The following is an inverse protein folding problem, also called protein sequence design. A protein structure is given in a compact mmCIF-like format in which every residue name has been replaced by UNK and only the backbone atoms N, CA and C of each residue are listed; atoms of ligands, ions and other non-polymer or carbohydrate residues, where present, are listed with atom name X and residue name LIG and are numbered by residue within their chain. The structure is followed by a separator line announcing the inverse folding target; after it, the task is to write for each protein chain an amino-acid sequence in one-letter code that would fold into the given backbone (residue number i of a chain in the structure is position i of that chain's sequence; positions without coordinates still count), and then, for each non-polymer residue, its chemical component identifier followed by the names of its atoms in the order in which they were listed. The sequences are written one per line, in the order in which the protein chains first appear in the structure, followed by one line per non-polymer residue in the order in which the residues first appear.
data_IF_186802122375
#
_entry.id   IF_186802122375
#
_cell.length_a   1.000
_cell.length_b   1.000
_cell.length_c   1.000
_cell.angle_alpha   90.00
_cell.angle_beta   90.00
_cell.angle_gamma   90.00
#
_symmetry.space_group_name_H-M   'P 1'
#
loop_
_entity.id
_entity.type
_entity.pdbx_description
1 polymer ?
#
# COMPACT_ATOMS: atom_id res chain seq x y z
N UNK A 1 -30.50 -7.91 -2.62
CA UNK A 1 -30.77 -7.96 -4.24
C UNK A 1 -29.79 -7.94 -4.96
N UNK A 2 -29.23 -8.76 -5.76
CA UNK A 2 -28.01 -8.43 -6.31
C UNK A 2 -28.64 -8.06 -8.08
N UNK A 3 -28.81 -7.13 -8.40
CA UNK A 3 -29.40 -6.96 -9.57
C UNK A 3 -28.99 -7.71 -11.06
N UNK A 4 -29.65 -8.43 -11.51
CA UNK A 4 -29.43 -8.98 -13.17
C UNK A 4 -28.36 -8.64 -13.66
N UNK A 5 -28.15 -7.27 -13.71
CA UNK A 5 -27.11 -6.70 -14.08
C UNK A 5 -26.10 -6.85 -13.20
N UNK A 6 -25.35 -7.32 -11.89
CA UNK A 6 -23.89 -7.47 -11.35
C UNK A 6 -23.73 -8.53 -11.64
N UNK A 7 -24.54 -9.70 -11.90
CA UNK A 7 -24.50 -10.88 -11.96
C UNK A 7 -23.30 -11.21 -13.66
N UNK A 8 -23.93 -10.99 -14.84
CA UNK A 8 -23.05 -11.18 -15.81
C UNK A 8 -21.77 -10.38 -15.65
N UNK A 9 -21.68 -9.40 -14.70
CA UNK A 9 -20.25 -8.27 -14.71
C UNK A 9 -19.33 -9.49 -14.08
N UNK A 10 -19.99 -10.05 -12.87
CA UNK A 10 -19.20 -10.89 -11.77
C UNK A 10 -19.03 -12.33 -12.85
N UNK A 11 -19.74 -12.70 -13.72
CA UNK A 11 -19.37 -13.80 -14.35
C UNK A 11 -18.16 -13.70 -15.23
N UNK A 12 -18.33 -12.34 -16.49
CA UNK A 12 -17.57 -11.54 -17.03
C UNK A 12 -15.85 -11.44 -16.15
N UNK A 13 -16.10 -11.00 -15.02
CA UNK A 13 -14.96 -10.84 -14.25
C UNK A 13 -14.04 -12.32 -14.40
N UNK A 14 -15.05 -13.36 -13.50
CA UNK A 14 -14.56 -14.77 -13.23
C UNK A 14 -13.59 -15.00 -14.35
N UNK A 15 -14.33 -14.81 -15.54
CA UNK A 15 -13.52 -15.70 -16.89
C UNK A 15 -12.93 -15.03 -17.07
N UNK A 16 -12.52 -13.85 -17.40
CA UNK A 16 -11.07 -12.94 -17.42
C UNK A 16 -10.23 -13.53 -16.64
N UNK A 17 -10.05 -13.41 -15.18
CA UNK A 17 -9.69 -13.57 -14.18
C UNK A 17 -9.18 -15.25 -14.32
N UNK A 18 -9.53 -16.12 -14.94
CA UNK A 18 -9.26 -17.81 -14.67
C UNK A 18 -8.47 -17.83 -16.14
N UNK A 19 -8.76 -16.97 -17.43
CA UNK A 19 -8.32 -16.65 -18.72
C UNK A 19 -6.77 -16.36 -18.22
N UNK A 20 -6.70 -15.18 -17.73
CA UNK A 20 -5.35 -14.50 -17.30
C UNK A 20 -4.30 -15.62 -16.25
N UNK A 21 -5.29 -16.19 -15.37
CA UNK A 21 -4.43 -17.69 -14.69
C UNK A 21 -3.63 -18.22 -15.74
N UNK A 22 -4.88 -18.95 -16.17
CA UNK A 22 -3.81 -19.69 -17.48
C UNK A 22 -3.51 -19.07 -17.89
N UNK A 23 -3.27 -17.93 -18.47
CA UNK A 23 -2.18 -17.61 -19.19
C UNK A 23 -0.67 -17.49 -18.82
N UNK A 24 -1.00 -16.53 -16.90
CA UNK A 24 0.30 -16.57 -16.22
C UNK A 24 1.19 -17.67 -16.17
N UNK A 25 0.27 -19.26 -16.42
CA UNK A 25 0.60 -20.52 -15.25
C UNK A 25 1.08 -21.33 -16.79
N UNK A 26 0.93 -20.63 -18.34
CA UNK A 26 1.35 -21.53 -19.74
C UNK A 26 2.26 -21.05 -19.94
N UNK A 27 2.89 -19.65 -19.55
CA UNK A 27 4.05 -18.22 -20.28
C UNK A 27 5.18 -18.64 -19.65
N UNK A 28 5.91 -18.73 -20.35
CA UNK A 28 7.30 -18.05 -19.40
C UNK A 28 7.28 -16.70 -19.18
N UNK A 29 7.16 -16.24 -17.94
CA UNK A 29 7.22 -14.69 -17.39
C UNK A 29 8.27 -14.01 -17.99
N UNK A 30 9.39 -14.76 -17.96
CA UNK A 30 10.45 -13.61 -19.05
C UNK A 30 10.14 -13.44 -20.44
N UNK A 31 9.33 -13.99 -20.93
CA UNK A 31 9.04 -13.70 -22.77
C UNK A 31 8.91 -11.96 -22.65
N UNK A 32 8.14 -11.46 -21.40
CA UNK A 32 7.54 -10.20 -21.74
C UNK A 32 8.36 -9.14 -21.23
N UNK A 33 8.07 -7.63 -22.29
CA UNK A 33 8.56 -6.40 -21.34
C UNK A 33 8.39 -6.79 -19.79
N UNK A 34 8.69 -5.82 -19.17
CA UNK A 34 8.75 -5.60 -17.87
C UNK A 34 7.29 -4.99 -17.49
N UNK A 35 6.95 -3.84 -17.77
CA UNK A 35 5.92 -3.26 -18.22
C UNK A 35 4.22 -4.21 -18.30
N UNK A 36 4.18 -4.81 -19.50
CA UNK A 36 3.16 -5.63 -19.63
C UNK A 36 3.13 -6.68 -18.18
N UNK A 37 4.28 -7.19 -17.93
CA UNK A 37 3.90 -7.95 -16.57
C UNK A 37 3.58 -7.38 -15.63
N UNK A 38 3.99 -6.33 -15.45
CA UNK A 38 3.26 -5.60 -14.19
C UNK A 38 1.85 -5.05 -14.37
N UNK A 39 1.44 -4.67 -15.42
CA UNK A 39 -0.08 -4.61 -15.48
C UNK A 39 -0.86 -5.73 -15.81
N UNK A 40 -0.38 -7.01 -16.25
CA UNK A 40 -1.07 -8.66 -15.90
C UNK A 40 -1.17 -9.15 -14.53
N UNK A 41 0.15 -8.30 -14.12
CA UNK A 41 0.08 -8.90 -12.18
C UNK A 41 -0.72 -7.95 -11.27
N UNK A 42 -0.54 -6.51 -12.09
CA UNK A 42 -1.60 -5.61 -11.23
C UNK A 42 -3.35 -6.04 -11.37
N UNK A 43 -3.36 -6.42 -12.72
CA UNK A 43 -4.84 -6.74 -12.89
C UNK A 43 -5.43 -8.48 -12.11
N UNK A 44 -4.20 -8.80 -12.71
CA UNK A 44 -4.40 -10.12 -11.89
C UNK A 44 -4.74 -10.18 -10.23
N UNK A 45 -3.60 -9.35 -9.68
CA UNK A 45 -3.81 -9.20 -8.16
C UNK A 45 -5.23 -8.59 -7.53
N UNK A 46 -5.77 -7.25 -8.18
CA UNK A 46 -6.90 -6.93 -8.11
C UNK A 46 -8.10 -8.02 -7.91
N UNK A 47 -8.15 -8.25 -9.39
CA UNK A 47 -9.68 -9.47 -9.64
C UNK A 47 -9.49 -10.16 -8.18
N UNK A 48 -8.39 -10.89 -7.76
CA UNK A 48 -7.88 -11.66 -6.57
C UNK A 48 -8.92 -11.14 -5.31
N UNK A 49 -8.55 -9.50 -4.98
CA UNK A 49 -9.28 -8.78 -4.28
C UNK A 49 -10.57 -8.90 -4.37
N UNK A 50 -10.88 -8.39 -5.21
CA UNK A 50 -12.44 -8.40 -6.18
C UNK A 50 -13.42 -9.32 -5.75
N UNK A 51 -12.85 -10.20 -6.05
CA UNK A 51 -13.57 -11.44 -6.36
C UNK A 51 -13.40 -12.52 -5.23
N UNK A 52 -12.77 -12.19 -4.29
CA UNK A 52 -12.69 -12.65 -3.08
C UNK A 52 -12.20 -14.32 -3.13
N UNK A 53 -11.09 -14.53 -4.10
CA UNK A 53 -10.71 -15.52 -5.04
C UNK A 53 -9.46 -16.26 -4.02
N UNK A 54 -9.51 -17.23 -3.68
CA UNK A 54 -8.16 -17.98 -3.59
C UNK A 54 -6.76 -18.00 -4.06
N UNK A 55 -6.12 -17.78 -3.79
CA UNK A 55 -4.60 -18.03 -4.18
C UNK A 55 -4.10 -19.60 -4.18
N UNK A 56 -3.72 -20.02 -5.08
CA UNK A 56 -3.29 -21.36 -4.88
C UNK A 56 -1.64 -21.80 -4.59
N UNK A 57 -1.02 -22.76 -4.04
CA UNK A 57 0.33 -22.35 -3.81
C UNK A 57 1.18 -22.31 -5.58
N UNK A 58 0.44 -22.49 -6.19
CA UNK A 58 1.34 -22.70 -7.96
C UNK A 58 1.11 -20.87 -8.36
N UNK A 59 0.42 -20.54 -7.77
CA UNK A 59 0.20 -19.37 -8.67
C UNK A 59 0.86 -18.14 -7.45
N UNK A 60 0.50 -18.75 -5.97
CA UNK A 60 2.18 -17.54 -4.75
C UNK A 60 3.49 -17.79 -5.28
N UNK A 61 3.77 -19.11 -6.52
CA UNK A 61 5.19 -19.29 -6.51
C UNK A 61 5.52 -18.12 -7.84
N UNK A 62 4.19 -18.11 -8.72
CA UNK A 62 4.60 -17.26 -9.91
C UNK A 62 4.51 -15.86 -9.31
N UNK A 63 3.64 -15.60 -8.67
CA UNK A 63 3.56 -13.92 -8.23
C UNK A 63 5.10 -13.78 -7.52
N UNK A 64 5.54 -14.92 -6.41
CA UNK A 64 6.93 -14.50 -5.68
C UNK A 64 7.92 -14.45 -6.87
N UNK A 65 8.04 -15.43 -8.28
CA UNK A 65 9.09 -14.80 -8.82
C UNK A 65 9.00 -13.94 -10.10
N UNK A 66 7.63 -13.07 -10.07
CA UNK A 66 7.63 -12.19 -10.52
C UNK A 66 8.00 -10.75 -9.78
N UNK A 67 7.43 -10.84 -8.81
CA UNK A 67 7.93 -9.75 -7.31
C UNK A 67 9.53 -9.74 -7.78
N UNK A 68 10.15 -11.12 -7.48
CA UNK A 68 11.88 -11.20 -7.84
C UNK A 68 12.36 -10.41 -8.65
N UNK A 69 12.23 -10.68 -9.74
CA UNK A 69 12.28 -10.00 -11.24
C UNK A 69 12.03 -8.52 -11.38
N UNK A 70 10.84 -7.93 -10.42
CA UNK A 70 10.79 -6.55 -10.49
C UNK A 70 11.58 -5.62 -9.64
N UNK A 71 11.95 -6.55 -8.12
CA UNK A 71 13.41 -6.09 -7.57
C UNK A 71 14.48 -5.81 -8.11
N UNK A 72 14.97 -6.65 -8.91
CA UNK A 72 15.70 -6.23 -9.97
C UNK A 72 15.99 -4.44 -10.58
N UNK A 73 14.74 -3.84 -10.46
CA UNK A 73 14.66 -2.71 -11.22
C UNK A 73 14.39 -1.65 -10.12
N UNK A 74 15.10 -0.74 -9.70
CA UNK A 74 14.93 0.08 -8.79
C UNK A 74 14.29 1.63 -9.30
N UNK A 75 13.59 1.48 -10.25
CA UNK A 75 12.26 2.34 -10.93
C UNK A 75 11.20 1.84 -10.28
N UNK A 76 11.16 0.47 -9.78
CA UNK A 76 9.73 -0.16 -9.36
C UNK A 76 9.75 -0.72 -8.22
N UNK A 77 10.74 -0.32 -7.46
CA UNK A 77 9.99 0.16 -5.81
C UNK A 77 8.47 0.48 -5.22
N UNK A 78 8.74 1.40 -5.51
CA UNK A 78 7.36 1.98 -5.42
C UNK A 78 5.49 1.08 -6.06
N UNK A 79 6.14 1.21 -7.15
CA UNK A 79 4.91 -0.08 -8.02
C UNK A 79 4.65 -1.58 -7.44
N UNK A 80 6.11 -1.72 -6.93
CA UNK A 80 6.10 -3.27 -6.03
C UNK A 80 5.10 -2.71 -5.08
N UNK A 81 5.78 -1.73 -4.21
CA UNK A 81 4.95 -1.15 -2.53
C UNK A 81 3.06 -1.27 -2.92
N UNK A 82 2.91 -0.35 -4.35
CA UNK A 82 1.80 -0.61 -4.35
C UNK A 82 0.70 -1.95 -4.93
N UNK A 83 1.59 -2.40 -5.50
CA UNK A 83 0.99 -4.45 -5.72
C UNK A 83 0.84 -5.31 -4.45
N UNK A 84 2.08 -4.96 -3.39
CA UNK A 84 2.11 -5.78 -2.14
C UNK A 84 0.81 -5.15 -1.25
N UNK A 85 0.30 -4.15 -1.21
CA UNK A 85 -0.91 -4.07 -0.62
C UNK A 85 -2.23 -4.21 -0.42
N UNK A 86 -2.49 -4.62 -1.88
CA UNK A 86 -3.24 -5.48 -2.88
C UNK A 86 -3.41 -7.62 -1.76
N UNK A 87 -1.90 -7.91 -1.55
CA UNK A 87 -1.48 -9.03 -1.52
C UNK A 87 -1.31 -8.99 0.64
N UNK A 88 -1.37 -7.74 1.14
CA UNK A 88 -1.33 -7.28 2.09
C UNK A 88 -2.38 -7.56 2.89
N UNK A 89 -3.27 -6.87 2.32
CA UNK A 89 -5.08 -6.73 2.42
C UNK A 89 -5.69 -7.78 2.75
N UNK A 90 -5.11 -8.86 2.11
CA UNK A 90 -5.63 -10.20 1.80
C UNK A 90 -5.43 -11.10 2.98
N UNK A 91 -4.35 -10.50 3.80
CA UNK A 91 -3.78 -11.21 4.96
C UNK A 91 -4.59 -10.74 6.29
N UNK A 92 -4.80 -9.82 6.25
CA UNK A 92 -5.98 -8.72 7.01
C UNK A 92 -7.13 -9.64 6.73
N UNK A 93 -7.09 -10.74 6.97
CA UNK A 93 -8.55 -11.53 7.28
C UNK A 93 -8.60 -11.79 9.14
N UNK A 94 -9.52 -10.68 9.84
CA UNK A 94 -8.79 -9.76 10.71
C UNK A 94 -8.92 -9.94 12.42
N UNK A 95 -9.29 -11.24 12.11
CA UNK A 95 -9.48 -12.90 13.24
C UNK A 95 -8.02 -13.67 13.05
N UNK A 96 -7.42 -13.80 11.88
CA UNK A 96 -6.40 -14.46 11.95
C UNK A 96 -4.98 -13.29 11.98
N UNK A 97 -4.81 -12.19 11.83
CA UNK A 97 -4.10 -11.71 11.56
C UNK A 97 -3.66 -11.43 13.00
N UNK A 98 -4.69 -10.83 13.68
CA UNK A 98 -4.77 -10.58 15.25
C UNK A 98 -4.02 -11.69 16.29
N UNK A 99 -4.42 -13.10 15.90
CA UNK A 99 -4.46 -14.33 16.63
C UNK A 99 -3.14 -15.16 16.40
N UNK A 100 -3.00 -15.64 15.17
CA UNK A 100 -1.94 -16.56 14.94
C UNK A 100 -0.42 -15.88 14.35
N UNK A 101 -0.32 -14.56 13.91
CA UNK A 101 0.68 -14.53 12.90
C UNK A 101 1.22 -12.96 13.19
N UNK A 102 1.35 -13.00 14.24
CA UNK A 102 1.56 -11.49 14.97
C UNK A 102 3.43 -11.30 14.88
N UNK A 103 3.94 -12.33 14.98
CA UNK A 103 6.01 -11.90 14.68
C UNK A 103 5.80 -11.57 13.45
N UNK A 104 5.27 -12.91 12.46
CA UNK A 104 5.64 -12.63 11.38
C UNK A 104 4.99 -11.97 10.36
N UNK A 105 4.08 -11.32 11.06
CA UNK A 105 2.82 -10.21 10.47
C UNK A 105 3.35 -9.29 10.80
N UNK A 106 3.96 -9.03 11.79
CA UNK A 106 4.73 -7.68 12.06
C UNK A 106 6.14 -7.17 11.27
N UNK A 107 7.06 -8.74 11.06
CA UNK A 107 8.21 -8.35 10.34
C UNK A 107 7.38 -8.43 9.47
N UNK A 108 6.87 -8.46 8.29
CA UNK A 108 5.95 -8.36 7.05
C UNK A 108 5.48 -6.80 6.52
N UNK A 109 5.25 -6.27 7.53
CA UNK A 109 4.69 -4.53 7.79
C UNK A 109 5.52 -3.82 7.65
N UNK A 110 6.36 -4.46 8.77
CA UNK A 110 8.13 -3.64 8.91
C UNK A 110 8.50 -3.76 7.62
N UNK A 111 8.84 -4.75 6.87
CA UNK A 111 9.28 -4.59 5.73
C UNK A 111 8.82 -4.18 4.73
N UNK A 112 7.07 -3.78 4.34
CA UNK A 112 6.34 -2.88 3.59
C UNK A 112 6.89 -1.65 3.89
N UNK A 113 6.67 -1.71 5.15
CA UNK A 113 7.09 0.24 5.10
C UNK A 113 8.56 0.84 4.99
N UNK A 114 9.77 -0.20 5.15
CA UNK A 114 10.83 0.18 4.54
C UNK A 114 10.85 -0.07 3.42
N UNK A 115 9.96 -0.89 2.61
CA UNK A 115 9.96 -0.58 0.98
C UNK A 115 9.58 0.21 0.42
N UNK A 116 8.38 1.18 1.11
CA UNK A 116 7.74 1.98 1.23
C UNK A 116 8.63 3.24 0.63
N UNK A 117 9.15 3.18 2.09
CA UNK A 117 9.92 4.82 2.23
C UNK A 117 10.99 4.68 1.53
N UNK A 118 11.89 3.69 1.34
CA UNK A 118 12.51 3.34 0.24
C UNK A 118 12.19 3.85 -1.23
N UNK A 119 11.08 3.17 -1.89
CA UNK A 119 10.70 3.18 -2.86
C UNK A 119 10.19 5.09 -3.19
N UNK A 120 9.98 5.81 -2.43
CA UNK A 120 9.41 7.11 -1.87
C UNK A 120 10.48 8.10 -1.95
N UNK A 121 11.96 7.36 -1.59
CA UNK A 121 12.81 8.46 -1.37
C UNK A 121 14.09 8.30 -2.47
N UNK A 122 13.92 7.05 -3.04
CA UNK A 122 14.76 6.86 -4.11
C UNK A 122 15.56 7.88 -5.33
N UNK A 123 16.50 8.51 -5.01
CA UNK A 123 17.15 9.81 -5.83
C UNK A 123 16.20 9.47 -7.07
N UNK A 124 16.33 8.66 -8.12
CA UNK A 124 16.33 8.00 -9.59
C UNK A 124 14.71 8.88 -9.47
N UNK A 125 13.78 8.03 -8.65
CA UNK A 125 12.40 8.53 -8.57
C UNK A 125 11.98 10.05 -8.79
N UNK A 126 13.08 10.61 -7.66
CA UNK A 126 12.60 11.77 -7.57
C UNK A 126 13.04 12.58 -8.31
N UNK A 127 14.17 12.54 -8.79
CA UNK A 127 14.77 13.21 -10.09
C UNK A 127 13.74 13.21 -11.45
N UNK A 128 13.53 11.81 -12.03
CA UNK A 128 12.09 11.72 -12.64
C UNK A 128 11.09 12.80 -12.63
N UNK A 129 10.34 11.93 -11.31
CA UNK A 129 9.23 12.99 -10.66
C UNK A 129 9.12 14.42 -11.38
N UNK A 130 10.78 14.85 -11.19
CA UNK A 130 10.52 16.47 -10.87
C UNK A 130 11.01 17.39 -11.73
N UNK A 131 11.50 16.50 -12.81
CA UNK A 131 11.83 16.51 -14.67
C UNK A 131 11.09 15.91 -15.64
N UNK A 132 10.13 14.81 -15.17
CA UNK A 132 9.46 14.83 -16.76
C UNK A 132 8.14 14.45 -16.33
N UNK A 133 7.54 14.54 -14.68
CA UNK A 133 6.55 14.98 -14.02
C UNK A 133 5.55 13.56 -14.22
N UNK A 134 6.33 12.39 -15.13
CA UNK A 134 5.66 11.16 -15.63
C UNK A 134 5.86 10.20 -15.06
N UNK A 135 5.71 8.98 -15.02
CA UNK A 135 5.77 7.87 -14.48
C UNK A 135 5.65 6.73 -16.13
N UNK A 136 6.93 5.89 -16.38
CA UNK A 136 7.16 5.54 -17.63
C UNK A 136 5.87 4.69 -18.22
N UNK A 137 5.35 3.85 -16.82
CA UNK A 137 4.66 2.67 -17.00
C UNK A 137 3.38 2.93 -17.55
N UNK A 138 2.56 3.99 -17.10
CA UNK A 138 1.49 4.51 -17.73
C UNK A 138 0.76 5.52 -18.84
N UNK A 139 2.09 6.17 -19.15
CA UNK A 139 1.83 7.30 -20.26
C UNK A 139 1.09 7.07 -21.45
N UNK A 140 1.29 5.61 -21.72
CA UNK A 140 0.23 5.06 -23.16
C UNK A 140 -1.06 4.80 -22.80
N UNK A 141 -1.17 4.27 -21.29
CA UNK A 141 -2.38 4.27 -21.00
C UNK A 141 -3.26 5.36 -20.57
N UNK A 142 -2.43 6.70 -19.87
CA UNK A 142 -3.12 7.78 -20.01
C UNK A 142 -3.34 8.70 -21.05
N UNK A 143 -2.62 8.47 -22.02
CA UNK A 143 -2.60 9.34 -23.51
C UNK A 143 -3.53 8.61 -25.17
N UNK A 144 -3.92 7.28 -24.44
CA UNK A 144 -4.86 6.57 -25.35
C UNK A 144 -5.95 6.58 -24.86
N UNK A 145 -6.08 5.83 -23.80
CA UNK A 145 -7.02 4.98 -23.20
C UNK A 145 -7.83 6.09 -22.32
N UNK A 146 -7.62 6.87 -21.15
CA UNK A 146 -8.30 7.63 -20.50
C UNK A 146 -8.79 8.92 -21.09
N UNK A 147 -8.50 9.25 -21.97
CA UNK A 147 -8.85 10.30 -22.84
C UNK A 147 -10.65 9.96 -23.02
N UNK A 148 -11.13 7.96 -23.06
CA UNK A 148 -12.02 7.69 -23.18
C UNK A 148 -13.09 7.93 -22.05
N UNK A 149 -12.55 8.17 -20.82
CA UNK A 149 -13.56 8.42 -19.17
C UNK A 149 -13.54 9.97 -19.46
N UNK A 150 -14.75 9.90 -18.79
CA UNK A 150 -15.23 11.39 -18.45
C UNK A 150 -14.98 11.78 -17.16
N UNK A 151 -13.95 12.85 -17.15
CA UNK A 151 -13.13 13.59 -15.93
C UNK A 151 -13.89 13.42 -14.93
N UNK A 152 -15.23 14.21 -14.92
CA UNK A 152 -16.58 14.01 -13.87
C UNK A 152 -16.44 12.68 -13.63
N UNK A 153 -17.12 11.69 -14.16
CA UNK A 153 -17.13 10.63 -13.57
C UNK A 153 -15.77 9.73 -12.78
N UNK A 154 -14.50 9.95 -13.34
CA UNK A 154 -13.36 9.47 -12.45
C UNK A 154 -13.43 10.18 -11.08
N UNK A 155 -13.81 11.82 -11.01
CA UNK A 155 -14.09 12.43 -9.87
C UNK A 155 -14.63 11.85 -8.68
N UNK A 156 -16.24 11.53 -9.33
CA UNK A 156 -17.26 10.27 -8.53
C UNK A 156 -17.04 9.52 -7.99
N UNK A 157 -16.11 8.37 -8.99
CA UNK A 157 -15.82 7.32 -8.74
C UNK A 157 -14.92 7.69 -7.78
N UNK A 158 -13.78 8.30 -7.89
CA UNK A 158 -12.80 8.58 -6.61
C UNK A 158 -13.24 8.89 -5.19
N UNK A 159 -14.41 9.78 -5.37
CA UNK A 159 -15.20 10.41 -4.23
C UNK A 159 -16.01 9.41 -3.21
N UNK A 160 -16.84 8.51 -4.24
CA UNK A 160 -17.22 7.39 -3.88
C UNK A 160 -16.37 6.57 -2.70
N UNK A 161 -15.08 5.96 -3.68
CA UNK A 161 -13.93 5.36 -2.95
C UNK A 161 -13.44 5.92 -1.24
N UNK A 162 -13.72 7.36 -1.57
CA UNK A 162 -13.02 7.86 -0.17
C UNK A 162 -14.02 7.34 0.83
N UNK A 163 -15.18 8.25 0.29
CA UNK A 163 -16.43 8.14 1.52
C UNK A 163 -16.68 6.54 1.73
N UNK A 164 -16.73 5.96 0.88
CA UNK A 164 -16.55 3.97 1.46
C UNK A 164 -15.78 3.87 2.08
N UNK A 165 -14.38 4.33 2.11
CA UNK A 165 -13.28 3.91 3.34
C UNK A 165 -13.76 4.43 4.64
N UNK A 166 -14.07 5.71 4.80
CA UNK A 166 -14.54 6.40 5.75
C UNK A 166 -15.77 6.07 6.30
N UNK A 167 -16.84 5.42 5.68
CA UNK A 167 -17.77 4.77 6.03
C UNK A 167 -17.36 3.45 7.15
N UNK A 168 -15.83 2.56 6.40
CA UNK A 168 -16.02 1.61 7.19
C UNK A 168 -14.58 1.47 8.34
N UNK A 169 -14.69 3.02 8.31
CA UNK A 169 -14.08 3.51 9.43
C UNK A 169 -14.81 3.62 10.99
N UNK A 170 -15.90 4.48 10.51
CA UNK A 170 -17.30 4.89 11.56
C UNK A 170 -17.58 3.48 11.82
N UNK A 171 -17.96 2.72 10.90
CA UNK A 171 -18.44 1.35 11.69
C UNK A 171 -17.77 0.07 12.14
N UNK A 172 -16.53 0.44 12.21
CA UNK A 172 -15.17 -0.35 12.72
C UNK A 172 -14.73 -0.10 14.02
N UNK A 173 -14.50 -1.15 15.13
CA UNK A 173 -14.79 -1.56 16.06
C UNK A 173 -13.33 -0.92 16.79
N UNK A 174 -13.05 0.41 17.37
CA UNK A 174 -11.38 0.38 17.50
C UNK A 174 -10.66 -0.85 17.57
N UNK A 175 -9.80 -1.04 16.69
CA UNK A 175 -8.84 -2.47 17.31
C UNK A 175 -7.74 -1.61 18.01
N UNK A 176 -8.16 -1.79 19.51
CA UNK A 176 -6.82 -1.34 20.02
C UNK A 176 -6.10 -2.63 20.44
N UNK A 177 -4.87 -2.11 19.61
CA UNK A 177 -3.70 -3.53 19.78
C UNK A 177 -3.08 -2.91 20.60
N UNK A 178 -2.12 -3.45 22.00
CA UNK A 178 -1.19 -2.61 22.50
C UNK A 178 0.06 -2.82 22.92
N UNK A 179 0.05 -3.39 21.64
CA UNK A 179 1.42 -3.60 20.86
C UNK A 179 1.89 -1.97 20.70
N UNK A 180 2.84 -1.77 21.07
CA UNK A 180 3.42 -0.40 20.55
C UNK A 180 4.33 -0.30 19.58
N UNK A 181 5.14 -1.23 19.19
CA UNK A 181 5.94 -2.05 17.80
C UNK A 181 4.80 -1.42 16.43
N UNK A 182 3.20 -2.24 16.77
CA UNK A 182 2.20 -1.64 15.84
C UNK A 182 1.48 -0.20 15.78
N UNK A 183 1.74 0.04 17.24
CA UNK A 183 1.26 1.80 16.75
C UNK A 183 2.12 2.35 16.25
N UNK A 184 3.30 2.33 16.46
CA UNK A 184 4.71 2.75 15.79
C UNK A 184 4.53 2.52 14.42
N UNK A 185 4.38 1.35 13.72
CA UNK A 185 4.12 1.09 12.26
C UNK A 185 2.79 1.96 11.56
N UNK A 186 1.75 1.88 12.26
CA UNK A 186 0.93 2.56 11.87
C UNK A 186 1.09 4.15 11.75
N UNK A 187 2.03 4.68 13.21
CA UNK A 187 1.88 6.22 12.92
C UNK A 187 3.12 6.47 11.09
N UNK A 188 4.29 5.33 11.43
CA UNK A 188 5.19 5.64 10.12
C UNK A 188 4.54 5.41 8.72
N UNK A 189 2.84 4.15 8.91
CA UNK A 189 2.59 4.57 7.86
C UNK A 189 1.69 5.72 7.25
N UNK A 190 0.87 6.32 8.53
CA UNK A 190 0.15 7.35 8.46
C UNK A 190 0.95 8.60 7.76
N UNK A 191 2.15 9.17 8.59
CA UNK A 191 2.99 10.06 7.69
C UNK A 191 3.36 9.83 6.59
N UNK A 192 4.37 8.55 6.21
CA UNK A 192 4.28 8.39 4.68
C UNK A 192 3.13 8.98 3.49
N UNK A 193 1.65 8.18 4.18
CA UNK A 193 0.66 8.27 2.90
C UNK A 193 0.34 9.92 3.44
N UNK A 194 0.56 10.92 4.57
CA UNK A 194 0.42 11.97 4.53
C UNK A 194 1.24 12.63 3.20
N UNK A 195 2.51 12.71 3.37
CA UNK A 195 3.16 13.14 3.10
C UNK A 195 3.55 12.63 0.86
N UNK A 196 2.87 11.39 1.21
CA UNK A 196 2.93 10.93 -0.35
C UNK A 196 1.16 11.96 -0.96
N UNK A 197 0.76 12.02 -0.09
CA UNK A 197 -0.66 12.87 -0.88
C UNK A 197 -0.28 14.21 -1.08
N UNK A 198 0.83 14.35 -0.35
CA UNK A 198 0.58 16.19 -0.31
C UNK A 198 2.12 16.06 -1.67
N UNK A 199 3.10 15.36 -1.61
CA UNK A 199 4.20 15.22 -2.62
C UNK A 199 4.90 13.31 -3.12
N UNK A 200 5.29 13.60 -3.94
CA UNK A 200 5.10 12.05 -4.70
C UNK A 200 6.37 11.22 -4.12
N UNK A 201 7.25 12.28 -3.37
CA UNK A 201 7.92 11.50 -2.47
C UNK A 201 8.68 12.31 -1.20
N UNK A 202 9.55 11.36 -0.90
CA UNK A 202 10.27 11.47 0.92
C UNK A 202 11.24 12.28 0.49
N UNK A 203 11.42 13.36 1.12
CA UNK A 203 13.42 14.30 0.82
C UNK A 203 13.93 13.12 2.39
N UNK A 204 15.27 13.20 2.14
CA UNK A 204 15.94 12.32 2.70
C UNK A 204 16.05 12.60 4.07
N UNK A 205 16.10 13.93 4.70
CA UNK A 205 15.66 14.07 6.22
C UNK A 205 14.71 13.25 6.77
N UNK A 206 13.40 13.00 6.12
CA UNK A 206 12.14 12.37 6.44
C UNK A 206 12.36 10.89 6.40
N UNK A 207 12.81 10.66 5.45
CA UNK A 207 12.81 8.97 4.83
C UNK A 207 14.01 8.88 6.43
N UNK A 208 15.04 9.54 6.43
CA UNK A 208 16.07 8.91 7.47
C UNK A 208 15.48 8.92 8.99
N UNK A 209 14.79 9.57 8.86
CA UNK A 209 13.57 10.22 9.80
C UNK A 209 12.86 8.72 10.66
N UNK A 210 12.15 8.54 8.99
CA UNK A 210 11.12 7.14 9.56
C UNK A 210 11.42 5.62 9.21
N UNK A 211 12.83 5.68 8.83
CA UNK A 211 13.51 4.28 8.83
C UNK A 211 14.18 4.57 10.69
N UNK A 212 14.95 5.20 11.02
CA UNK A 212 15.41 5.37 12.62
C UNK A 212 13.77 4.48 13.49
N UNK A 213 12.62 5.31 13.39
CA UNK A 213 11.63 5.03 13.62
C UNK A 213 10.73 3.75 13.82
N UNK A 214 11.34 3.18 12.38
CA UNK A 214 11.60 1.31 12.14
C UNK A 214 12.36 0.88 12.55
N UNK A 215 13.93 1.21 13.05
CA UNK A 215 14.44 0.45 13.80
C UNK A 215 15.37 0.64 15.10
N UNK A 216 14.15 1.77 15.69
CA UNK A 216 14.66 2.04 16.84
C UNK A 216 13.71 0.57 18.08
N UNK A 217 12.65 0.77 17.64
CA UNK A 217 11.92 -0.26 18.27
C UNK A 217 12.48 -1.62 18.59
N UNK A 218 12.44 -1.85 17.06
CA UNK A 218 13.13 -3.57 16.52
C UNK A 218 14.10 -4.00 17.51
N UNK A 219 14.88 -3.07 18.14
CA UNK A 219 16.17 -3.55 19.37
C UNK A 219 15.35 -3.18 20.57
N UNK A 220 14.53 -2.62 20.78
CA UNK A 220 13.83 -2.60 21.95
C UNK A 220 12.63 -3.76 22.40
N UNK A 221 12.54 -4.55 21.39
CA UNK A 221 12.07 -6.00 21.85
C UNK A 221 12.65 -7.57 21.77
N UNK A 222 14.20 -7.28 21.31
CA UNK A 222 15.39 -8.34 20.82
C UNK A 222 15.81 -8.32 22.56
N UNK A 223 15.76 -7.25 22.93
CA UNK A 223 16.92 -7.22 24.68
C UNK A 223 16.13 -7.12 25.43
N UNK A 224 15.12 -7.86 25.83
CA UNK A 224 14.31 -8.59 26.88
C UNK A 224 15.53 -9.66 27.45
N UNK A 225 16.26 -9.09 27.91
CA UNK A 225 17.84 -9.67 29.08
C UNK A 225 16.38 -10.15 29.99
N UNK A 226 16.37 -11.28 30.21
CA UNK A 226 15.43 -11.62 31.67
C UNK A 226 15.98 -11.53 33.00
N UNK A 227 16.88 -10.15 33.07
CA UNK A 227 17.54 -9.59 34.47
C UNK A 227 16.66 -8.46 34.93
N UNK A 228 15.91 -8.49 35.94
CA UNK A 228 14.65 -7.64 35.88
C UNK A 228 15.25 -5.88 36.89
N UNK A 229 16.88 -6.58 36.99
CA UNK A 229 17.00 -5.37 38.24
C UNK A 229 18.03 -4.37 37.92
N UNK A 230 17.94 -3.50 36.70
CA UNK A 230 19.20 -3.03 35.94
C UNK A 230 18.34 -1.91 34.88
N UNK A 231 17.00 -1.73 35.07
CA UNK A 231 16.13 -1.60 33.24
C UNK A 231 15.92 0.62 33.95
N UNK A 232 16.92 1.22 33.89
CA UNK A 232 16.72 2.92 34.06
C UNK A 232 16.15 2.77 32.64
N UNK A 233 14.83 3.07 33.24
CA UNK A 233 13.68 3.79 31.90
C UNK A 233 14.36 5.43 31.64
N UNK A 234 14.85 4.45 30.74
CA UNK A 234 15.17 6.14 29.39
C UNK A 234 14.14 6.33 28.87
N UNK A 235 13.16 7.27 29.11
CA UNK A 235 12.33 7.68 28.88
C UNK A 235 12.06 8.29 27.16
N UNK A 236 11.47 7.60 26.52
CA UNK A 236 11.59 8.28 24.96
C UNK A 236 10.49 9.36 24.65
N UNK A 237 10.35 10.22 25.70
CA UNK A 237 9.04 11.70 25.64
C UNK A 237 9.66 12.73 25.29
N UNK A 238 11.70 12.57 25.57
CA UNK A 238 12.22 13.61 24.69
C UNK A 238 11.34 13.84 23.02
N UNK A 239 11.23 13.06 22.21
CA UNK A 239 11.40 12.54 21.03
C UNK A 239 9.44 13.80 20.56
N UNK A 240 8.91 14.25 21.44
CA UNK A 240 7.70 14.28 21.28
C UNK A 240 7.43 16.07 20.88
N UNK A 241 8.60 16.89 21.10
CA UNK A 241 8.35 18.01 21.03
C UNK A 241 8.60 19.34 19.97
N UNK A 242 8.54 19.20 18.34
CA UNK A 242 8.37 20.26 17.81
C UNK A 242 7.42 20.29 16.45
N UNK A 243 6.33 18.86 16.70
CA UNK A 243 5.06 19.38 16.01
C UNK A 243 4.05 19.11 16.71
N UNK A 244 3.49 20.23 16.97
CA UNK A 244 2.24 19.86 18.19
C UNK A 244 1.14 19.25 16.93
N UNK A 245 0.71 17.48 17.55
CA UNK A 245 0.45 16.92 17.02
C UNK A 245 -0.72 17.12 17.39
N UNK A 246 -1.29 17.94 16.55
CA UNK A 246 -2.93 18.25 16.66
C UNK A 246 -3.37 16.91 16.13
N UNK A 247 -4.60 16.47 16.79
CA UNK A 247 -5.44 15.27 17.07
C UNK A 247 -5.56 14.91 15.78
N UNK A 248 -4.82 14.07 14.89
CA UNK A 248 -4.82 13.96 13.44
C UNK A 248 -5.32 12.63 13.79
N UNK A 249 -6.97 12.07 13.33
CA UNK A 249 -8.02 11.25 13.65
C UNK A 249 -7.53 10.03 12.84
N UNK A 250 -6.47 10.38 12.05
CA UNK A 250 -5.59 9.22 10.93
C UNK A 250 -4.90 8.43 11.74
N UNK A 251 -4.48 8.97 12.88
CA UNK A 251 -3.21 7.76 13.97
C UNK A 251 -4.36 6.77 14.58
N UNK A 252 -5.75 7.11 14.18
CA UNK A 252 -6.72 6.02 15.18
C UNK A 252 -7.52 4.70 14.35
N UNK A 253 -7.17 5.44 12.76
CA UNK A 253 -7.47 4.40 11.45
C UNK A 253 -6.80 2.91 11.63
N UNK A 254 -7.50 1.89 10.98
CA UNK A 254 -7.08 1.03 10.98
C UNK A 254 -5.78 0.29 10.10
N UNK A 255 -4.52 0.06 10.22
CA UNK A 255 -4.07 -0.53 9.04
C UNK A 255 -3.86 -0.54 7.85
N UNK A 256 -5.54 -1.65 7.52
CA UNK A 256 -5.56 -1.55 6.57
C UNK A 256 -6.57 -1.20 5.90
N UNK A 257 -7.26 0.20 6.69
CA UNK A 257 -7.61 1.34 6.21
C UNK A 257 -6.52 2.73 5.73
N UNK A 258 -5.56 2.54 6.33
CA UNK A 258 -4.57 3.24 5.65
C UNK A 258 -3.72 2.84 4.85
N UNK A 259 -3.64 1.15 4.18
CA UNK A 259 -3.55 0.98 2.83
C UNK A 259 -4.40 1.28 2.16
N UNK A 260 -5.75 1.21 2.50
CA UNK A 260 -6.84 1.73 1.29
C UNK A 260 -6.40 2.73 0.34
N UNK A 261 -6.16 3.75 1.60
CA UNK A 261 -5.43 5.19 1.34
C UNK A 261 -4.68 5.27 0.27
N UNK A 262 -3.55 4.68 0.93
CA UNK A 262 -2.57 4.60 0.39
C UNK A 262 -2.83 4.34 -1.61
N UNK A 263 -3.23 3.06 -1.50
CA UNK A 263 -3.86 2.50 -3.05
C UNK A 263 -4.69 3.66 -3.90
N UNK A 264 -5.56 4.09 -2.81
CA UNK A 264 -6.20 5.44 -3.84
C UNK A 264 -5.30 6.24 -4.31
N UNK A 265 -4.48 7.23 -3.25
CA UNK A 265 -3.90 8.24 -4.06
C UNK A 265 -2.78 7.64 -4.89
N UNK A 266 -2.01 6.51 -5.03
CA UNK A 266 -1.63 5.89 -5.82
C UNK A 266 -2.28 6.02 -7.03
N UNK A 267 -3.40 5.40 -7.26
CA UNK A 267 -4.06 4.76 -8.56
C UNK A 267 -4.41 6.60 -8.92
N UNK A 268 -4.90 7.38 -8.05
CA UNK A 268 -5.12 8.88 -8.53
C UNK A 268 -3.90 9.72 -9.32
N UNK A 269 -2.77 9.56 -8.62
CA UNK A 269 -2.11 10.36 -8.96
C UNK A 269 -1.16 9.52 -10.65
N UNK A 270 -1.31 8.37 -10.23
CA UNK A 270 -0.31 7.34 -10.97
C UNK A 270 -1.29 6.59 -12.26
N UNK A 271 -2.21 6.51 -11.83
CA UNK A 271 -2.87 5.57 -13.30
C UNK A 271 -3.96 6.47 -13.64
N UNK A 272 -4.70 6.79 -12.58
CA UNK A 272 -6.26 7.62 -13.71
C UNK A 272 -5.57 9.20 -13.49
N UNK A 273 -5.58 9.84 -12.69
CA UNK A 273 -5.34 11.34 -12.26
C UNK A 273 -4.10 11.90 -12.99
N UNK A 274 -3.51 13.49 -12.39
CA UNK A 274 -2.26 13.56 -12.69
C UNK A 274 -1.55 13.35 -11.20
N UNK A 275 -0.06 13.99 -11.16
CA UNK A 275 0.68 13.47 -10.99
C UNK A 275 0.49 14.75 -9.31
N UNK A 276 -0.13 15.99 -9.50
CA UNK A 276 -0.64 16.92 -8.72
C UNK A 276 -1.92 16.38 -8.12
N UNK A 277 -2.47 15.93 -8.67
CA UNK A 277 -4.12 15.06 -8.12
C UNK A 277 -3.64 14.56 -6.49
N UNK A 278 -4.86 15.03 -5.59
CA UNK A 278 -4.79 14.92 -4.12
C UNK A 278 -5.96 14.49 -3.63
N UNK A 279 -6.38 13.69 -2.52
CA UNK A 279 -7.55 13.38 -1.87
C UNK A 279 -7.54 14.82 -1.05
N UNK A 280 -8.59 15.46 -1.44
CA UNK A 280 -9.23 16.87 -0.30
C UNK A 280 -9.61 16.16 0.95
N UNK A 281 -10.73 15.16 1.19
CA UNK A 281 -11.06 14.88 2.17
C UNK A 281 -9.66 14.58 3.54
N UNK A 282 -8.58 13.97 2.90
CA UNK A 282 -7.87 13.50 3.80
C UNK A 282 -7.01 14.48 4.47
N UNK A 283 -8.10 15.38 5.21
CA UNK A 283 -7.67 16.49 5.95
C UNK A 283 -6.88 15.87 7.45
N UNK A 284 -5.97 16.46 7.72
CA UNK A 284 -5.41 15.95 9.48
C UNK A 284 -6.33 17.41 10.29
N UNK A 285 -7.16 17.10 10.55
CA UNK A 285 -8.22 18.34 11.44
C UNK A 285 -7.02 17.72 12.81
#
# INVERSE_FOLDING_TARGET
MTSSDQKWLQSALLGLHESLKNYLLKFRIHEFPTEFLFIFLQYYLKSLVTLDLKISKLEDKVITDIFLRFQTYPSFKLHLTFLATHLLFRMTDRSQFIKSFFPPGLAKIKKFLKDLILGLSDESHILKMKNEKKLHLYEDLKTKYLSMIDPNFQKDIFSACESNILFAVQNQTPIVSEREEYKMFKQVLTLSIVTFNDSNYLVKTVSDYYMRLLDAYSNYFSEVSPNPENAKSRSISTIRSSTSLQSNSLYNYPFHVLMSYFRLIYELKFIFGDINSKLHNFKFW
#
